data_IF_612717444384
#
_entry.id   IF_612717444384
#
_cell.length_a   1.000
_cell.length_b   1.000
_cell.length_c   1.000
_cell.angle_alpha   90.00
_cell.angle_beta   90.00
_cell.angle_gamma   90.00
#
_symmetry.space_group_name_H-M   'P 1'
#
loop_
_entity.id
_entity.type
_entity.pdbx_description
1 polymer ?
#
# COMPACT_ATOMS: atom_id res chain seq x y z
N UNK A 1 -1.40 24.00 30.14
CA UNK A 1 0.42 23.95 29.31
C UNK A 1 1.75 23.30 29.72
N UNK A 2 1.40 22.60 30.21
CA UNK A 2 2.56 20.96 30.73
C UNK A 2 2.57 19.50 30.09
N UNK A 3 1.02 19.66 29.88
CA UNK A 3 0.44 18.13 29.29
C UNK A 3 0.82 18.04 28.06
N UNK A 4 1.02 18.86 26.86
CA UNK A 4 0.82 18.87 25.76
C UNK A 4 2.19 18.53 25.02
N UNK A 5 3.41 18.77 26.48
CA UNK A 5 4.90 18.50 26.08
C UNK A 5 5.11 17.34 26.35
N UNK A 6 4.14 16.50 26.84
CA UNK A 6 4.13 14.94 27.59
C UNK A 6 3.94 14.22 26.63
N UNK A 7 2.52 14.79 26.03
CA UNK A 7 2.00 13.57 24.56
C UNK A 7 2.96 13.92 23.57
N UNK A 8 3.96 14.44 23.27
CA UNK A 8 4.70 14.77 22.09
C UNK A 8 6.09 14.00 22.76
N UNK A 9 6.15 13.43 23.52
CA UNK A 9 7.04 12.37 24.09
C UNK A 9 7.07 11.12 24.06
N UNK A 10 5.80 11.02 24.32
CA UNK A 10 4.80 9.34 24.16
C UNK A 10 4.58 9.36 22.95
N UNK A 11 4.94 9.81 22.04
CA UNK A 11 4.58 9.37 20.80
C UNK A 11 5.23 7.95 20.75
N UNK A 12 4.95 6.92 20.50
CA UNK A 12 4.70 5.50 20.17
C UNK A 12 5.55 5.31 19.15
N UNK A 13 7.24 4.84 19.21
CA UNK A 13 8.09 4.88 18.08
C UNK A 13 8.04 3.64 17.47
N UNK A 14 7.37 2.52 18.45
CA UNK A 14 7.23 1.07 17.66
C UNK A 14 5.96 1.10 17.13
N UNK A 15 4.43 1.34 16.96
CA UNK A 15 3.29 1.17 16.50
C UNK A 15 2.19 2.02 16.60
N UNK A 16 1.69 2.04 15.49
CA UNK A 16 0.52 3.06 15.21
C UNK A 16 -0.62 2.60 15.88
N UNK A 17 -2.11 2.85 16.30
CA UNK A 17 -3.01 2.55 16.74
C UNK A 17 -4.07 3.69 16.18
N UNK A 18 -5.05 3.15 15.07
CA UNK A 18 -5.82 3.86 15.04
C UNK A 18 -7.25 3.47 15.37
N UNK A 19 -8.25 4.50 15.10
CA UNK A 19 -9.79 4.13 16.00
C UNK A 19 -10.68 4.36 14.82
N UNK A 20 -11.74 3.67 14.01
CA UNK A 20 -12.47 3.95 13.54
C UNK A 20 -14.11 3.73 13.85
N UNK A 21 -14.45 4.95 14.58
CA UNK A 21 -15.98 4.28 14.88
C UNK A 21 -17.18 5.51 13.89
N UNK A 22 -17.95 5.00 13.72
CA UNK A 22 -19.52 6.00 12.51
C UNK A 22 -19.74 6.61 13.43
N UNK A 23 -20.24 6.00 14.67
CA UNK A 23 -21.51 6.08 15.70
C UNK A 23 -20.73 7.55 16.81
N UNK A 24 -19.29 7.28 17.12
CA UNK A 24 -19.12 8.64 17.45
C UNK A 24 -18.90 9.91 17.37
N UNK A 25 -19.75 10.88 18.21
CA UNK A 25 -20.27 12.04 18.32
C UNK A 25 -18.86 13.13 17.65
N UNK A 26 -18.08 12.85 18.10
CA UNK A 26 -16.74 13.38 17.54
C UNK A 26 -15.84 12.60 16.50
N UNK A 27 -16.29 11.95 16.44
CA UNK A 27 -15.71 11.33 14.96
C UNK A 27 -15.62 12.12 13.80
N UNK A 28 -14.57 12.17 13.05
CA UNK A 28 -14.37 12.70 11.91
C UNK A 28 -13.58 13.09 10.92
N UNK A 29 -13.04 12.52 9.41
CA UNK A 29 -12.19 12.18 8.72
C UNK A 29 -11.55 13.61 8.20
N UNK A 30 -11.99 14.89 8.63
CA UNK A 30 -10.88 15.94 8.59
C UNK A 30 -9.55 15.95 8.48
N UNK A 31 -8.97 16.26 7.99
CA UNK A 31 -7.14 16.27 7.48
C UNK A 31 -6.64 16.77 8.92
N UNK A 32 -7.20 17.67 10.19
CA UNK A 32 -6.28 17.75 11.56
C UNK A 32 -6.45 16.75 12.29
N UNK A 33 -7.14 15.56 11.95
CA UNK A 33 -7.60 14.56 12.92
C UNK A 33 -6.50 13.19 12.12
N UNK A 34 -5.74 12.91 13.11
CA UNK A 34 -4.77 11.81 12.90
C UNK A 34 -5.30 10.22 13.26
N UNK A 35 -6.63 9.50 14.14
CA UNK A 35 -7.16 8.52 14.27
C UNK A 35 -6.57 8.16 15.49
N UNK A 36 -5.33 8.78 16.15
CA UNK A 36 -4.79 8.60 17.31
C UNK A 36 -5.49 8.10 18.46
N UNK A 37 -6.71 8.67 18.85
CA UNK A 37 -7.44 8.83 20.13
C UNK A 37 -8.96 8.25 19.56
N UNK A 38 -9.21 7.47 21.27
CA UNK A 38 -10.52 6.86 20.65
C UNK A 38 -11.30 7.82 21.13
N UNK A 39 -11.51 9.06 21.50
CA UNK A 39 -12.47 10.06 21.58
C UNK A 39 -12.61 11.16 20.37
N UNK A 40 -11.50 10.97 19.30
CA UNK A 40 -12.03 11.16 18.29
C UNK A 40 -11.19 10.52 17.28
N UNK A 41 -12.23 9.49 16.91
CA UNK A 41 -11.82 8.35 15.82
C UNK A 41 -12.51 8.83 14.21
N UNK A 42 -11.44 8.32 13.10
CA UNK A 42 -12.18 8.25 12.00
C UNK A 42 -13.53 8.40 11.80
N UNK A 43 -14.15 8.62 10.89
CA UNK A 43 -15.47 7.82 10.76
C UNK A 43 -15.42 6.79 9.38
N UNK A 44 -14.40 6.86 8.75
CA UNK A 44 -14.37 6.03 7.72
C UNK A 44 -12.98 5.04 7.97
N UNK A 45 -13.31 3.59 7.44
CA UNK A 45 -12.12 3.11 7.29
C UNK A 45 -11.20 3.35 6.55
N UNK A 46 -11.46 3.92 4.88
CA UNK A 46 -10.76 4.51 3.64
C UNK A 46 -9.67 5.59 4.35
N UNK A 47 -10.31 6.58 4.94
CA UNK A 47 -9.34 7.78 5.89
C UNK A 47 -8.76 6.94 6.47
N UNK A 48 -8.93 5.95 7.19
CA UNK A 48 -8.11 5.26 8.60
C UNK A 48 -6.48 4.51 7.57
N UNK A 49 -6.99 3.87 6.49
CA UNK A 49 -6.01 3.26 5.78
C UNK A 49 -4.84 4.13 5.06
N UNK A 50 -5.52 4.83 4.82
CA UNK A 50 -4.92 6.04 3.75
C UNK A 50 -3.87 7.11 4.83
N UNK A 51 -4.21 7.54 6.44
CA UNK A 51 -3.48 7.77 7.13
C UNK A 51 -2.55 6.61 7.53
N UNK A 52 -2.32 5.68 7.54
CA UNK A 52 -1.73 4.43 7.91
C UNK A 52 -0.73 4.35 7.02
N UNK A 53 -1.13 4.52 5.58
CA UNK A 53 -0.06 4.91 4.50
C UNK A 53 0.99 6.11 4.67
N UNK A 54 0.35 7.09 5.18
CA UNK A 54 1.31 8.47 5.35
C UNK A 54 2.32 8.27 6.89
N UNK A 55 1.64 7.35 8.01
CA UNK A 55 2.41 7.19 9.03
C UNK A 55 3.58 6.06 8.76
N UNK A 56 3.65 5.62 8.29
CA UNK A 56 4.57 4.71 7.17
C UNK A 56 5.67 5.36 6.55
N UNK A 57 5.68 6.65 5.68
CA UNK A 57 6.80 7.54 5.19
C UNK A 57 7.45 8.27 5.97
N UNK A 58 9.00 7.76 5.98
CA UNK A 58 9.80 8.13 6.04
C UNK A 58 10.99 8.74 4.93
N UNK A 59 10.94 9.43 5.02
CA UNK A 59 12.24 10.48 3.73
C UNK A 59 13.13 9.58 3.69
N UNK A 60 13.21 9.34 2.07
CA UNK A 60 14.89 8.74 1.25
C UNK A 60 14.22 7.31 0.56
N UNK A 61 14.77 7.07 -0.55
CA UNK A 61 14.09 5.84 -1.22
C UNK A 61 13.90 4.74 -0.63
N UNK A 62 13.20 4.18 -0.82
CA UNK A 62 12.70 2.92 -0.28
C UNK A 62 13.13 2.62 1.60
N UNK A 63 12.43 3.65 1.52
CA UNK A 63 12.66 3.84 4.14
C UNK A 63 11.30 4.11 4.43
N UNK A 64 10.42 3.83 3.69
CA UNK A 64 8.87 3.74 4.40
C UNK A 64 8.82 2.72 5.48
N UNK A 65 8.59 2.71 6.28
CA UNK A 65 8.34 1.56 7.69
C UNK A 65 6.92 0.73 6.76
N UNK A 66 7.11 -0.59 7.43
CA UNK A 66 6.23 -1.66 7.27
C UNK A 66 5.75 -2.31 8.55
N UNK A 67 4.23 -3.04 8.42
CA UNK A 67 3.89 -3.25 9.47
C UNK A 67 4.08 -2.88 11.10
N UNK A 68 3.83 -1.40 10.77
CA UNK A 68 3.45 -0.98 12.18
C UNK A 68 2.05 -0.46 12.44
N UNK A 69 1.33 -0.22 11.81
CA UNK A 69 -0.49 0.33 11.93
C UNK A 69 -1.34 -0.84 12.49
N UNK A 70 -2.28 -0.80 13.14
CA UNK A 70 -3.43 -1.72 13.65
C UNK A 70 -4.61 -1.21 13.37
N UNK A 71 -5.75 -1.24 12.79
CA UNK A 71 -6.84 -0.20 12.67
C UNK A 71 -7.90 -1.14 13.37
N UNK A 72 -8.36 -0.22 14.38
CA UNK A 72 -9.72 -1.00 15.49
C UNK A 72 -10.85 -0.40 14.89
N UNK A 73 -11.41 -1.16 14.37
CA UNK A 73 -13.17 -0.98 14.06
C UNK A 73 -14.09 -0.98 15.33
N UNK A 74 -15.02 0.05 15.94
CA UNK A 74 -15.69 -0.11 17.01
C UNK A 74 -17.05 -0.89 16.36
N UNK A 75 -17.58 -1.37 17.45
CA UNK A 75 -19.05 -2.03 16.99
C UNK A 75 -20.14 -1.36 16.45
N UNK A 76 -20.36 -1.47 15.16
CA UNK A 76 -21.36 -0.79 14.49
C UNK A 76 -21.29 -1.17 13.01
N UNK A 77 -21.97 -0.34 12.16
CA UNK A 77 -21.85 -1.05 10.37
C UNK A 77 -21.06 0.26 9.73
N UNK A 78 -19.89 0.03 9.37
CA UNK A 78 -18.46 0.43 8.68
C UNK A 78 -19.05 0.44 7.06
N UNK A 79 -19.16 1.34 6.76
CA UNK A 79 -19.56 1.47 5.06
C UNK A 79 -18.14 1.71 4.12
N UNK A 80 -18.07 1.28 3.47
CA UNK A 80 -17.19 1.05 2.60
C UNK A 80 -17.37 1.27 0.92
N UNK A 81 -16.41 2.34 0.85
CA UNK A 81 -16.83 2.59 -1.01
C UNK A 81 -15.78 1.98 -2.11
N UNK A 82 -15.70 1.23 -2.31
CA UNK A 82 -15.13 0.41 -3.21
C UNK A 82 -15.02 0.41 -4.70
N UNK A 83 -15.03 1.60 -5.40
CA UNK A 83 -15.39 2.13 -6.21
C UNK A 83 -14.51 2.07 -7.16
N UNK A 84 -14.04 1.97 -8.06
CA UNK A 84 -12.57 2.08 -9.11
C UNK A 84 -12.17 3.36 -8.38
N UNK A 85 -10.62 3.39 -8.39
CA UNK A 85 -10.08 4.34 -8.14
C UNK A 85 -9.88 5.20 -9.75
N UNK A 86 -8.89 6.63 -9.58
CA UNK A 86 -8.71 7.01 -10.48
C UNK A 86 -7.22 6.45 -11.55
N UNK A 87 -6.90 6.50 -12.19
CA UNK A 87 -5.39 6.55 -13.22
C UNK A 87 -5.04 7.36 -13.12
N UNK A 88 -3.75 7.30 -12.90
CA UNK A 88 -2.67 8.75 -12.69
C UNK A 88 -2.42 7.84 -14.71
N UNK A 89 -2.02 9.11 -15.39
CA UNK A 89 -1.94 9.48 -16.28
C UNK A 89 -0.92 11.05 -16.62
N UNK A 90 0.32 10.56 -16.81
CA UNK A 90 1.49 11.82 -17.51
C UNK A 90 0.82 12.13 -18.49
N UNK A 91 0.89 13.76 -18.30
CA UNK A 91 0.18 14.49 -19.79
C UNK A 91 1.01 15.84 -19.74
N UNK A 92 2.01 15.64 -20.69
CA UNK A 92 3.22 16.60 -20.59
C UNK A 92 3.96 16.75 -19.30
N UNK A 93 4.27 16.35 -18.22
CA UNK A 93 4.76 16.86 -16.89
C UNK A 93 4.16 17.00 -16.14
N UNK A 94 2.89 16.75 -16.54
CA UNK A 94 1.78 17.39 -15.20
C UNK A 94 1.13 15.99 -15.24
N UNK A 95 0.65 15.39 -13.30
CA UNK A 95 -0.51 14.80 -12.89
C UNK A 95 -1.75 14.77 -13.68
N UNK A 96 -2.32 14.12 -14.15
CA UNK A 96 -3.42 13.97 -15.03
C UNK A 96 -3.95 12.37 -14.47
N UNK A 97 -5.25 12.69 -14.83
CA UNK A 97 -6.46 11.32 -14.37
C UNK A 97 -7.27 11.05 -15.30
N UNK A 98 -7.32 9.56 -15.19
CA UNK A 98 -8.49 9.18 -15.80
C UNK A 98 -9.68 8.21 -15.00
N UNK A 99 -10.77 8.23 -15.62
CA UNK A 99 -11.84 7.89 -14.93
C UNK A 99 -11.72 6.63 -15.67
N UNK A 100 -12.59 5.57 -14.85
CA UNK A 100 -12.96 4.11 -15.55
C UNK A 100 -13.40 4.12 -16.37
N UNK A 101 -14.77 5.26 -16.46
CA UNK A 101 -16.11 5.53 -17.56
C UNK A 101 -15.10 6.40 -18.50
N UNK A 102 -14.67 6.94 -18.70
CA UNK A 102 -14.27 7.20 -19.46
C UNK A 102 -13.24 8.98 -19.78
N UNK A 103 -13.88 9.29 -18.74
CA UNK A 103 -13.82 10.91 -18.34
C UNK A 103 -12.02 11.05 -18.34
N UNK A 104 -11.64 12.08 -18.81
CA UNK A 104 -9.69 12.42 -18.78
C UNK A 104 -9.61 13.33 -18.18
N UNK A 105 -8.21 13.41 -18.24
CA UNK A 105 -7.70 15.35 -17.97
C UNK A 105 -8.37 15.91 -16.54
N UNK A 106 -8.81 14.56 -15.62
CA UNK A 106 -9.44 15.35 -14.03
C UNK A 106 -8.03 15.46 -13.31
N UNK A 107 -8.56 16.38 -12.01
CA UNK A 107 -7.18 16.55 -11.43
C UNK A 107 -7.81 16.24 -9.98
N UNK A 108 -7.10 15.75 -9.57
CA UNK A 108 -6.71 15.18 -7.77
C UNK A 108 -6.33 16.27 -7.10
N UNK A 109 -7.09 16.85 -6.16
CA UNK A 109 -6.77 18.14 -4.90
C UNK A 109 -6.27 17.22 -3.77
N UNK A 110 -4.86 17.93 -3.82
CA UNK A 110 -4.45 18.16 -1.81
C UNK A 110 -5.53 18.23 -1.01
N UNK A 111 -5.54 17.50 0.24
CA UNK A 111 -6.36 17.28 1.29
C UNK A 111 -6.12 18.49 1.58
N UNK A 112 -7.78 18.94 2.40
CA UNK A 112 -7.82 20.47 3.17
C UNK A 112 -8.88 20.27 4.06
N UNK A 113 -9.04 21.76 4.16
CA UNK A 113 -10.39 21.38 5.27
C UNK A 113 -11.87 21.51 4.43
N UNK A 114 -11.99 21.86 3.53
CA UNK A 114 -13.04 21.87 2.61
C UNK A 114 -12.82 20.25 1.65
N UNK A 115 -12.01 19.61 2.02
CA UNK A 115 -12.22 18.28 0.69
C UNK A 115 -13.32 17.43 1.43
N UNK A 116 -14.09 16.36 0.63
CA UNK A 116 -15.58 16.14 0.63
C UNK A 116 -14.95 14.41 1.23
N UNK A 117 -14.90 14.23 2.03
CA UNK A 117 -14.90 12.65 2.87
C UNK A 117 -16.36 11.58 2.93
N UNK A 118 -17.40 12.32 2.69
CA UNK A 118 -18.44 11.79 2.83
C UNK A 118 -18.86 10.66 1.79
N UNK A 119 -18.89 9.57 2.33
CA UNK A 119 -19.05 8.40 1.21
C UNK A 119 -20.04 7.89 0.86
N UNK A 120 -21.55 9.10 1.17
CA UNK A 120 -22.88 9.40 0.40
C UNK A 120 -22.60 9.78 -0.64
N UNK A 121 -21.79 10.92 -0.98
CA UNK A 121 -21.51 11.78 -1.79
C UNK A 121 -20.70 10.82 -3.22
N UNK A 122 -21.54 10.89 -4.12
CA UNK A 122 -21.26 10.22 -5.71
C UNK A 122 -19.31 11.02 -5.24
N UNK A 123 -18.99 12.49 -5.22
CA UNK A 123 -17.99 12.92 -5.97
C UNK A 123 -17.10 12.97 -4.39
N UNK A 124 -17.36 12.01 -3.14
CA UNK A 124 -16.27 11.70 -2.45
C UNK A 124 -14.54 11.76 -2.70
N UNK A 125 -13.54 12.13 -2.22
CA UNK A 125 -11.98 11.76 -2.44
C UNK A 125 -11.70 11.05 -1.94
N UNK A 126 -12.33 9.73 -1.31
CA UNK A 126 -11.92 8.53 -0.33
C UNK A 126 -11.36 7.61 -1.68
N UNK A 127 -12.85 7.44 -2.56
CA UNK A 127 -12.90 6.14 -3.62
C UNK A 127 -11.91 6.61 -4.64
N UNK A 128 -11.59 7.89 -5.17
CA UNK A 128 -10.20 8.17 -6.31
C UNK A 128 -9.23 7.51 -5.90
N UNK A 129 -8.69 7.43 -4.38
CA UNK A 129 -7.23 6.66 -3.76
C UNK A 129 -7.45 4.96 -4.02
N UNK A 130 -8.74 4.59 -4.66
CA UNK A 130 -9.02 2.58 -4.74
C UNK A 130 -8.38 2.60 -5.78
N UNK A 131 -8.22 0.97 -5.84
CA UNK A 131 -7.44 0.54 -6.94
C UNK A 131 -8.08 0.31 -8.25
N UNK A 132 -7.30 0.78 -9.18
CA UNK A 132 -8.02 0.87 -10.76
C UNK A 132 -8.89 0.22 -11.17
N UNK A 133 -9.13 -0.93 -10.27
CA UNK A 133 -9.89 -2.26 -10.85
C UNK A 133 -11.10 -2.35 -9.45
N UNK A 134 -11.29 -1.11 -8.62
CA UNK A 134 -12.01 -0.90 -7.47
C UNK A 134 -11.59 -1.89 -6.22
N UNK A 135 -11.98 -2.26 -4.93
CA UNK A 135 -11.76 -2.10 -3.55
C UNK A 135 -10.45 -1.42 -3.34
N UNK A 136 -10.69 -1.25 -1.58
CA UNK A 136 -10.05 -0.36 -1.19
C UNK A 136 -8.85 -1.19 -0.55
N UNK A 137 -7.33 -0.89 -0.77
CA UNK A 137 -6.03 -1.33 -0.84
C UNK A 137 -5.67 -1.60 1.05
N UNK A 138 -5.37 -2.12 1.48
CA UNK A 138 -4.98 -2.15 2.60
C UNK A 138 -3.13 -1.93 2.61
N UNK A 139 -2.81 -0.53 2.97
CA UNK A 139 -1.29 -0.93 2.57
C UNK A 139 -0.49 -1.41 3.31
N UNK A 140 0.63 -1.45 3.29
CA UNK A 140 1.99 -1.58 4.50
C UNK A 140 1.61 -2.14 5.34
N UNK A 141 0.83 -4.04 5.03
CA UNK A 141 0.64 -4.67 6.12
C UNK A 141 -0.07 -4.14 7.20
N UNK A 142 -0.56 -3.19 6.85
CA UNK A 142 -1.95 -2.86 7.60
C UNK A 142 -2.81 -3.49 8.54
N UNK A 143 -3.08 -4.01 10.17
CA UNK A 143 -4.00 -4.50 10.79
C UNK A 143 -5.43 -3.86 10.47
N UNK A 144 -6.40 -4.56 10.11
CA UNK A 144 -7.92 -3.98 10.29
C UNK A 144 -8.38 -5.22 11.93
N UNK A 145 -8.70 -4.96 12.64
CA UNK A 145 -8.98 -5.84 14.14
C UNK A 145 -10.58 -5.28 14.56
N UNK A 146 -11.73 -5.77 14.58
CA UNK A 146 -12.85 -5.35 15.01
C UNK A 146 -13.16 -5.39 16.38
N UNK A 147 -13.80 -4.97 16.81
CA UNK A 147 -13.93 -5.16 18.44
C UNK A 147 -14.94 -6.21 18.59
N UNK A 148 -15.83 -6.59 17.63
CA UNK A 148 -16.74 -7.82 17.95
C UNK A 148 -17.27 -8.61 16.51
N UNK A 149 -16.73 -9.59 15.79
CA UNK A 149 -16.96 -10.66 15.10
C UNK A 149 -18.55 -9.76 14.39
N UNK A 150 -19.64 -9.88 15.66
CA UNK A 150 -21.11 -10.00 15.14
C UNK A 150 -21.55 -8.26 15.17
N UNK A 151 -21.57 -7.41 15.83
CA UNK A 151 -21.39 -6.12 16.30
C UNK A 151 -20.76 -5.47 14.70
N UNK A 152 -19.43 -5.49 14.32
CA UNK A 152 -18.59 -5.07 13.88
C UNK A 152 -19.18 -5.86 12.33
N UNK A 153 -20.05 -4.51 11.70
CA UNK A 153 -20.46 -5.30 10.21
C UNK A 153 -19.78 -4.16 9.30
N UNK A 154 -19.37 -4.89 8.33
CA UNK A 154 -18.83 -4.14 6.79
C UNK A 154 -19.75 -4.57 5.78
N UNK A 155 -20.13 -3.31 5.21
CA UNK A 155 -20.92 -3.53 3.90
C UNK A 155 -20.15 -2.60 2.66
N UNK A 156 -20.49 -2.78 1.84
CA UNK A 156 -20.22 -2.44 0.55
C UNK A 156 -20.71 -0.81 -0.58
N UNK A 157 -20.47 0.11 -1.42
CA UNK A 157 -21.58 0.55 -1.77
C UNK A 157 -21.00 0.44 -3.30
N UNK A 158 -20.18 -0.21 -3.54
CA UNK A 158 -20.37 -0.79 -5.13
C UNK A 158 -20.22 -2.21 -5.08
N UNK A 159 -21.27 -2.52 -6.03
CA UNK A 159 -21.71 -3.76 -6.11
C UNK A 159 -21.35 -4.05 -7.82
N UNK A 160 -20.85 -4.44 -8.65
CA UNK A 160 -20.80 -4.65 -9.90
C UNK A 160 -22.00 -5.44 -10.34
N UNK A 161 -22.08 -4.95 -11.89
CA UNK A 161 -23.76 -5.10 -12.56
C UNK A 161 -23.54 -6.66 -12.85
N UNK A 162 -23.94 -7.74 -12.66
CA UNK A 162 -24.16 -9.46 -13.00
C UNK A 162 -24.78 -9.30 -14.30
N UNK A 163 -25.38 -8.34 -14.54
CA UNK A 163 -25.73 -8.70 -16.08
C UNK A 163 -24.98 -7.68 -17.32
N UNK A 164 -23.81 -7.25 -17.15
CA UNK A 164 -23.50 -5.99 -17.65
C UNK A 164 -21.92 -6.73 -18.13
N UNK A 165 -21.39 -7.30 -18.94
CA UNK A 165 -20.02 -7.68 -19.31
C UNK A 165 -19.04 -6.96 -19.79
N UNK A 166 -19.16 -5.46 -19.76
CA UNK A 166 -18.20 -4.19 -19.52
C UNK A 166 -18.13 -3.88 -18.02
N UNK A 167 -18.90 -4.42 -17.62
CA UNK A 167 -18.28 -4.26 -16.29
C UNK A 167 -17.59 -5.03 -14.86
N UNK A 168 -16.51 -4.39 -15.00
CA UNK A 168 -15.74 -5.95 -14.57
C UNK A 168 -15.79 -6.38 -13.13
N UNK A 169 -15.55 -7.56 -13.12
CA UNK A 169 -15.55 -7.79 -11.45
C UNK A 169 -14.52 -7.22 -10.23
N UNK A 170 -14.81 -6.59 -8.94
CA UNK A 170 -14.67 -6.17 -8.48
C UNK A 170 -14.38 -6.70 -6.58
N UNK A 171 -13.62 -5.79 -5.97
CA UNK A 171 -13.42 -6.62 -4.63
C UNK A 171 -14.03 -5.30 -3.54
N UNK A 172 -14.15 -5.51 -2.00
CA UNK A 172 -14.35 -4.64 -1.35
C UNK A 172 -13.03 -4.29 -0.63
N UNK A 173 -12.00 -5.11 0.04
CA UNK A 173 -10.35 -4.75 0.58
C UNK A 173 -9.50 -5.66 -0.55
N UNK A 174 -8.81 -4.87 -1.01
CA UNK A 174 -7.65 -5.42 -1.67
C UNK A 174 -6.47 -6.04 -0.38
N UNK A 175 -5.83 -6.79 -0.40
CA UNK A 175 -4.74 -7.29 0.65
C UNK A 175 -3.55 -7.14 0.19
N UNK A 176 -2.29 -6.44 0.90
CA UNK A 176 -0.95 -6.92 0.80
C UNK A 176 -0.57 -7.87 1.73
N UNK A 177 0.69 -8.28 1.86
CA UNK A 177 1.29 -8.80 2.69
C UNK A 177 1.48 -8.13 4.26
N UNK A 178 1.56 -9.41 5.02
CA UNK A 178 1.55 -9.28 6.52
C UNK A 178 0.55 -8.30 7.00
N UNK A 179 -0.88 -8.01 6.11
CA UNK A 179 -2.20 -7.22 6.86
C UNK A 179 -2.53 -8.73 7.61
N UNK A 180 -3.11 -8.30 8.74
CA UNK A 180 -4.09 -9.17 9.98
C UNK A 180 -5.66 -8.50 10.07
N UNK A 181 -6.49 -9.31 9.46
CA UNK A 181 -7.70 -8.89 9.53
C UNK A 181 -8.35 -9.76 10.46
N UNK A 182 -9.45 -9.23 10.99
CA UNK A 182 -9.74 -10.08 12.21
C UNK A 182 -11.26 -9.54 12.60
N UNK A 183 -12.39 -9.95 13.25
CA UNK A 183 -13.12 -10.29 14.30
C UNK A 183 -14.05 -8.87 13.79
N UNK A 184 -14.83 -9.33 12.64
CA UNK A 184 -15.70 -8.63 11.49
C UNK A 184 -16.44 -9.53 10.85
N UNK A 185 -17.90 -9.32 10.66
CA UNK A 185 -19.06 -9.65 9.44
C UNK A 185 -18.90 -8.83 8.30
N UNK A 186 -19.17 -9.00 7.16
CA UNK A 186 -19.03 -9.00 6.06
C UNK A 186 -20.74 -9.35 5.67
N UNK A 187 -21.69 -8.19 5.19
CA UNK A 187 -22.50 -8.23 4.77
C UNK A 187 -22.63 -7.75 3.24
N UNK A 188 -23.86 -8.15 2.53
CA UNK A 188 -23.81 -7.67 1.05
C UNK A 188 -23.87 -6.11 1.26
N UNK A 189 -24.69 -5.36 0.21
CA UNK A 189 -25.00 -4.03 -0.05
C UNK A 189 -26.33 -3.71 0.93
N UNK A 190 -26.46 -2.54 1.52
CA UNK A 190 -27.39 -2.15 2.14
C UNK A 190 -29.50 -2.38 2.10
N UNK A 191 -29.80 -3.14 1.93
CA UNK A 191 -31.21 -3.62 1.74
C UNK A 191 -31.88 -1.99 1.77
N UNK A 192 -31.48 -1.19 2.72
CA UNK A 192 -32.50 0.03 2.92
C UNK A 192 -31.86 1.30 2.47
N UNK A 193 -30.52 0.81 1.70
CA UNK A 193 -29.72 1.72 1.11
C UNK A 193 -29.77 1.60 -0.57
N UNK A 194 -28.75 2.43 -0.77
CA UNK A 194 -28.13 2.22 -2.28
C UNK A 194 -26.57 1.55 -2.19
N UNK A 195 -26.40 1.54 -3.58
CA UNK A 195 -24.97 0.78 -4.58
C UNK A 195 -24.95 1.85 -5.51
N UNK A 196 -23.84 1.64 -5.67
CA UNK A 196 -23.46 1.70 -7.49
C UNK A 196 -23.34 0.75 -8.12
N UNK A 197 -23.93 0.34 -9.33
CA UNK A 197 -24.00 -1.04 -10.19
C UNK A 197 -22.88 -1.07 -11.27
N UNK A 198 -22.58 0.39 -11.62
CA UNK A 198 -21.97 1.06 -12.84
C UNK A 198 -20.69 1.94 -12.82
N UNK A 199 -19.98 2.58 -13.42
CA UNK A 199 -18.97 3.30 -13.42
C UNK A 199 -19.82 4.75 -13.05
N UNK A 200 -20.98 5.11 -12.99
CA UNK A 200 -21.74 6.31 -13.22
C UNK A 200 -21.86 6.44 -11.55
N UNK A 201 -22.77 7.45 -11.36
CA UNK A 201 -22.61 8.08 -10.02
C UNK A 201 -24.38 8.09 -9.87
N UNK A 202 -24.81 6.38 -10.88
CA UNK A 202 -26.14 6.56 -10.46
C UNK A 202 -26.31 5.43 -9.57
N UNK A 203 -27.74 5.40 -8.63
CA UNK A 203 -28.00 5.04 -7.07
C UNK A 203 -28.85 3.79 -7.62
N UNK A 204 -28.56 2.29 -7.24
CA UNK A 204 -29.24 1.09 -6.98
C UNK A 204 -29.49 0.59 -5.58
N UNK A 205 -30.83 0.19 -5.74
CA UNK A 205 -31.05 -1.06 -4.61
C UNK A 205 -30.26 -2.24 -4.68
N UNK A 206 -29.51 -2.79 -3.61
CA UNK A 206 -28.64 -3.90 -3.89
C UNK A 206 -29.61 -5.12 -3.30
N UNK A 207 -30.60 -5.48 -4.87
CA UNK A 207 -31.38 -6.02 -4.88
C UNK A 207 -31.21 -7.07 -5.90
N UNK A 208 -29.95 -7.17 -6.63
CA UNK A 208 -29.27 -8.16 -7.29
C UNK A 208 -28.62 -8.76 -7.40
N UNK A 209 -28.27 -10.11 -8.09
CA UNK A 209 -26.57 -11.20 -7.69
C UNK A 209 -25.59 -10.29 -7.46
N UNK A 210 -24.95 -10.56 -6.50
CA UNK A 210 -23.51 -10.27 -6.15
C UNK A 210 -22.19 -10.59 -6.47
N UNK A 211 -22.64 -11.84 -7.72
CA UNK A 211 -21.43 -12.42 -7.85
C UNK A 211 -20.10 -12.04 -8.35
N UNK A 212 -20.25 -10.73 -8.68
CA UNK A 212 -19.26 -9.94 -9.55
C UNK A 212 -17.77 -9.62 -8.22
N UNK A 213 -19.05 -9.42 -6.75
CA UNK A 213 -17.96 -8.95 -5.81
C UNK A 213 -17.60 -9.79 -4.83
N UNK A 214 -15.93 -9.85 -4.97
CA UNK A 214 -15.41 -10.35 -3.50
C UNK A 214 -14.65 -9.44 -2.37
N UNK A 215 -15.02 -10.44 -1.10
CA UNK A 215 -14.73 -9.03 0.18
C UNK A 215 -13.17 -9.36 0.08
N UNK A 216 -12.36 -10.17 -0.37
CA UNK A 216 -11.03 -10.32 -0.61
C UNK A 216 -10.21 -10.78 -1.85
N UNK A 217 -9.16 -9.82 -2.40
CA UNK A 217 -8.38 -10.27 -3.22
C UNK A 217 -7.12 -9.54 -2.86
N UNK A 218 -6.23 -10.53 -3.51
CA UNK A 218 -4.59 -9.34 -3.75
C UNK A 218 -4.65 -8.22 -4.53
N UNK A 219 -4.00 -6.96 -3.77
CA UNK A 219 -3.62 -5.98 -4.45
C UNK A 219 -2.59 -6.29 -5.67
N UNK A 220 -2.76 -5.69 -6.63
CA UNK A 220 -1.58 -5.93 -7.73
C UNK A 220 -0.47 -4.81 -7.74
N UNK A 221 0.64 -5.58 -6.87
CA UNK A 221 1.92 -5.23 -7.23
C UNK A 221 3.14 -5.34 -8.06
N UNK A 222 2.66 -6.53 -8.77
CA UNK A 222 3.42 -7.21 -9.79
C UNK A 222 3.79 -7.12 -11.35
N UNK A 223 2.31 -6.38 -12.21
CA UNK A 223 1.83 -6.40 -12.84
C UNK A 223 1.56 -5.00 -13.78
N UNK A 224 2.22 -4.39 -14.43
CA UNK A 224 1.83 -2.96 -15.03
C UNK A 224 0.00 -3.12 -15.60
N UNK A 225 -0.49 -1.72 -14.93
CA UNK A 225 -1.61 -1.39 -15.40
C UNK A 225 -1.82 -1.41 -16.69
N UNK A 226 -2.56 -2.50 -17.50
CA UNK A 226 -3.58 -2.48 -19.22
C UNK A 226 -4.89 -2.69 -18.48
N UNK A 227 -5.72 -1.84 -18.99
CA UNK A 227 -7.20 -1.60 -19.73
C UNK A 227 -7.79 -1.64 -20.47
N UNK A 228 -8.03 -2.43 -21.60
CA UNK A 228 -8.46 -2.32 -22.78
C UNK A 228 -10.00 -2.93 -22.92
N UNK A 229 -10.69 -1.73 -22.49
CA UNK A 229 -12.50 -2.55 -22.49
C UNK A 229 -12.61 -1.36 -23.43
N UNK A 230 -14.23 -1.24 -23.79
CA UNK A 230 -15.33 -0.04 -24.06
C UNK A 230 -15.35 0.73 -23.63
N UNK A 231 -14.30 0.89 -21.94
CA UNK A 231 -15.11 2.50 -21.47
C UNK A 231 -13.18 3.39 -22.67
N UNK A 232 -12.21 2.41 -21.96
CA UNK A 232 -10.77 3.37 -22.21
C UNK A 232 -10.01 2.11 -22.93
N UNK A 233 -8.87 3.01 -23.20
CA UNK A 233 -7.75 2.18 -23.74
C UNK A 233 -6.35 2.76 -23.16
N UNK A 234 -6.32 2.65 -21.76
CA UNK A 234 -5.04 2.82 -21.13
C UNK A 234 -3.84 1.71 -20.78
N UNK A 235 -2.42 2.17 -21.25
CA UNK A 235 -1.41 1.22 -20.66
C UNK A 235 -0.56 2.14 -20.12
N UNK A 236 -0.09 1.65 -19.08
CA UNK A 236 0.93 1.98 -18.00
C UNK A 236 2.15 1.04 -17.68
N UNK A 237 3.34 1.97 -17.41
CA UNK A 237 4.60 0.87 -16.74
C UNK A 237 4.44 0.73 -15.21
N UNK A 238 3.23 1.35 -14.54
CA UNK A 238 3.23 1.79 -13.27
C UNK A 238 2.03 0.25 -12.97
N UNK A 239 2.11 -0.17 -11.42
CA UNK A 239 1.01 -1.31 -10.88
C UNK A 239 0.26 -0.98 -10.20
N UNK A 240 -0.96 -1.84 -10.26
CA UNK A 240 -1.60 -0.41 -9.25
C UNK A 240 -1.55 -0.18 -7.83
N UNK A 241 -0.67 -1.00 -7.50
CA UNK A 241 0.24 -0.32 -6.22
C UNK A 241 0.25 0.70 -6.07
N UNK A 242 1.66 0.96 -7.24
CA UNK A 242 2.43 1.66 -7.23
C UNK A 242 0.84 3.49 -7.60
N UNK A 243 0.20 3.20 -8.55
CA UNK A 243 -0.60 4.23 -8.71
C UNK A 243 -1.25 4.40 -7.69
N UNK A 244 -1.21 3.85 -6.64
CA UNK A 244 -2.17 4.35 -5.23
C UNK A 244 -1.39 4.61 -4.67
N UNK A 245 0.00 4.51 -4.27
CA UNK A 245 1.29 5.24 -3.74
C UNK A 245 1.05 6.82 -4.80
N UNK A 246 1.27 6.67 -5.84
CA UNK A 246 1.35 7.77 -6.47
C UNK A 246 0.12 8.84 -6.12
N UNK A 247 -1.36 8.35 -5.91
CA UNK A 247 -2.38 8.97 -5.56
C UNK A 247 -2.60 10.01 -4.20
N UNK A 248 -1.58 8.47 -3.29
CA UNK A 248 -1.84 9.25 -2.01
C UNK A 248 -0.72 9.90 -1.91
N UNK A 249 0.34 10.30 -2.73
CA UNK A 249 1.59 11.01 -2.46
C UNK A 249 0.44 12.47 -3.11
N UNK A 250 0.12 12.38 -3.90
CA UNK A 250 -0.26 13.72 -4.78
C UNK A 250 -1.53 14.30 -3.99
N UNK A 251 -2.04 13.56 -3.42
CA UNK A 251 -3.35 14.28 -1.99
C UNK A 251 -2.31 14.92 -0.39
N UNK A 252 -1.58 14.25 -0.26
CA UNK A 252 -0.65 14.70 0.83
C UNK A 252 0.54 15.51 0.58
N UNK A 253 0.28 16.61 -0.16
CA UNK A 253 1.51 17.88 -0.78
C UNK A 253 1.31 18.49 0.39
N UNK A 254 2.25 19.98 0.51
CA UNK A 254 2.32 20.51 0.83
C UNK A 254 1.00 21.21 1.86
N UNK A 255 0.05 21.49 1.58
CA UNK A 255 -1.07 21.74 2.01
C UNK A 255 -1.70 20.83 3.35
N UNK A 256 -1.09 19.63 3.66
CA UNK A 256 -1.28 19.26 4.43
C UNK A 256 -0.08 18.56 5.89
N UNK A 257 0.90 19.68 6.07
CA UNK A 257 1.56 20.53 7.07
C UNK A 257 2.74 19.20 7.13
N UNK A 258 2.75 17.82 6.16
CA UNK A 258 4.14 16.82 6.57
C UNK A 258 4.00 16.14 4.52
N UNK A 259 4.24 17.35 3.47
CA UNK A 259 4.16 16.73 2.16
C UNK A 259 5.70 15.54 2.20
N UNK A 260 4.72 14.84 1.47
CA UNK A 260 5.22 13.93 0.88
C UNK A 260 5.91 14.46 -0.51
N UNK A 261 7.41 14.21 -0.80
CA UNK A 261 8.39 15.03 -2.08
C UNK A 261 9.12 13.95 -2.44
N UNK A 262 9.15 13.88 -4.01
CA UNK A 262 8.70 13.97 -5.08
C UNK A 262 7.78 13.74 -5.67
N UNK A 263 6.19 14.46 -5.94
CA UNK A 263 4.92 14.31 -6.74
C UNK A 263 5.32 13.56 -8.14
N UNK A 264 4.12 13.11 -8.25
CA UNK A 264 4.16 12.28 -9.42
C UNK A 264 3.69 13.67 -10.42
N UNK A 265 3.53 13.58 -11.30
CA UNK A 265 4.64 12.51 -12.37
C UNK A 265 6.49 12.67 -12.41
N UNK A 266 6.77 13.38 -11.38
CA UNK A 266 7.89 14.90 -11.08
C UNK A 266 9.31 13.50 -10.35
N UNK A 267 10.29 13.60 -10.55
CA UNK A 267 11.52 12.92 -9.82
C UNK A 267 11.16 11.55 -9.43
N UNK A 268 12.01 11.06 -8.82
CA UNK A 268 11.98 9.65 -8.43
C UNK A 268 11.56 9.49 -7.04
N UNK A 269 9.81 9.10 -7.31
CA UNK A 269 8.65 8.66 -6.02
C UNK A 269 9.46 8.07 -5.00
N UNK A 270 9.46 9.00 -3.37
CA UNK A 270 9.64 9.08 -2.33
C UNK A 270 8.79 7.91 -1.74
N UNK A 271 7.82 7.88 -1.78
CA UNK A 271 6.67 7.51 -1.18
C UNK A 271 5.96 6.25 -2.25
N UNK A 272 6.67 5.13 -2.22
CA UNK A 272 6.65 4.09 -3.18
C UNK A 272 6.10 2.52 -2.67
N UNK A 273 5.62 1.62 -3.98
CA UNK A 273 5.49 0.28 -3.37
C UNK A 273 6.81 -0.33 -2.44
N UNK A 274 6.09 -1.05 -1.41
CA UNK A 274 7.34 -1.79 -0.21
C UNK A 274 7.28 -3.73 -1.34
N UNK A 275 8.49 -3.78 -1.72
CA UNK A 275 8.71 -5.29 -1.79
C UNK A 275 7.97 -5.92 -1.04
N UNK A 276 7.83 -5.77 0.39
CA UNK A 276 6.78 -6.57 0.99
C UNK A 276 5.61 -7.12 1.26
N UNK A 277 4.83 -5.54 0.48
CA UNK A 277 3.75 -5.84 0.00
C UNK A 277 2.90 -6.25 -0.60
N UNK A 278 4.01 -7.24 -1.65
CA UNK A 278 3.22 -7.62 -2.99
C UNK A 278 4.25 -9.03 -3.05
N UNK A 279 5.56 -9.45 -2.14
CA UNK A 279 6.40 -10.93 -1.80
C UNK A 279 5.52 -11.51 -1.09
N UNK A 280 4.52 -12.35 -0.76
CA UNK A 280 3.75 -13.00 0.05
C UNK A 280 4.85 -13.50 1.25
N UNK A 281 5.95 -14.18 0.68
CA UNK A 281 6.71 -15.04 1.67
C UNK A 281 8.15 -14.52 0.70
N UNK A 282 8.59 -14.64 1.34
CA UNK A 282 10.23 -14.11 1.31
C UNK A 282 11.17 -14.04 -0.27
N UNK A 283 12.31 -13.59 -0.16
CA UNK A 283 12.67 -13.78 -1.43
C UNK A 283 13.08 -15.20 -1.53
N UNK A 284 13.16 -15.57 -3.43
CA UNK A 284 13.47 -16.52 -3.57
C UNK A 284 15.10 -16.33 -3.86
N UNK A 285 15.74 -15.11 -3.27
CA UNK A 285 17.56 -15.35 -3.72
C UNK A 285 17.24 -14.71 -5.33
N UNK A 286 17.92 -13.83 -5.51
CA UNK A 286 18.65 -12.93 -6.56
C UNK A 286 19.70 -13.00 -6.67
N UNK A 287 20.50 -13.38 -7.27
CA UNK A 287 21.99 -13.14 -7.56
C UNK A 287 22.63 -12.64 -8.93
N UNK A 288 23.08 -11.06 -8.61
CA UNK A 288 23.86 -10.71 -9.49
C UNK A 288 25.44 -9.99 -9.54
N UNK A 289 26.00 -9.71 -10.24
CA UNK A 289 27.23 -9.36 -10.78
C UNK A 289 27.38 -8.19 -9.93
N UNK A 290 29.11 -8.00 -9.40
CA UNK A 290 29.08 -6.20 -8.85
C UNK A 290 30.20 -5.55 -9.74
N UNK A 291 29.54 -4.87 -10.19
CA UNK A 291 30.16 -3.66 -11.46
C UNK A 291 31.85 -3.20 -10.53
N UNK A 292 31.28 -2.71 -9.59
CA UNK A 292 32.26 -1.93 -8.49
C UNK A 292 31.95 -1.88 -7.35
N UNK A 293 32.66 -1.86 -6.27
CA UNK A 293 32.80 -1.70 -5.00
C UNK A 293 33.35 -0.82 -4.51
N UNK A 294 33.20 0.29 -3.20
CA UNK A 294 33.80 1.29 -2.96
C UNK A 294 33.11 1.53 -1.16
N UNK A 295 34.60 1.65 -0.45
CA UNK A 295 34.54 2.38 0.86
C UNK A 295 34.98 3.73 0.90
N UNK A 296 33.70 4.33 1.94
CA UNK A 296 33.98 6.26 1.38
C UNK A 296 33.70 6.55 0.09
N UNK A 297 34.44 7.64 0.17
CA UNK A 297 34.91 7.89 -1.34
C UNK A 297 35.49 6.96 -2.94
N UNK A 298 36.15 6.08 -2.05
CA UNK A 298 37.26 5.04 -2.99
C UNK A 298 38.03 5.47 -3.01
N UNK A 299 38.91 6.94 -1.93
CA UNK A 299 40.44 7.25 -2.18
C UNK A 299 40.35 7.37 -0.24
N UNK A 300 39.93 7.77 0.54
CA UNK A 300 39.64 7.49 1.56
C UNK A 300 38.44 6.18 2.32
N UNK A 301 38.75 5.68 3.24
CA UNK A 301 38.20 3.99 3.31
C UNK A 301 37.57 4.28 4.99
N UNK A 302 36.03 4.06 4.73
CA UNK A 302 35.11 4.26 5.79
C UNK A 302 34.41 3.16 5.80
N UNK A 303 34.07 3.00 7.09
CA UNK A 303 32.63 1.59 7.35
C UNK A 303 31.36 1.84 6.26
N UNK A 304 30.86 2.62 5.80
CA UNK A 304 29.95 2.74 4.81
C UNK A 304 31.00 1.92 2.96
N UNK A 305 29.72 1.07 2.51
CA UNK A 305 30.60 0.66 1.29
C UNK A 305 29.38 1.01 0.63
N UNK A 306 29.79 1.40 -0.54
CA UNK A 306 28.64 2.15 -1.75
C UNK A 306 29.26 0.16 -2.95
N UNK A 307 28.10 -0.02 -3.85
CA UNK A 307 27.65 -2.04 -4.20
C UNK A 307 27.26 -1.00 -5.39
N UNK A 308 27.92 -1.18 -6.53
CA UNK A 308 27.66 -0.74 -7.97
C UNK A 308 27.28 -2.28 -8.77
N UNK A 309 26.14 -2.27 -8.81
CA UNK A 309 25.60 -3.83 -9.79
C UNK A 309 25.39 -3.86 -11.24
N UNK A 310 25.69 -5.25 -11.98
CA UNK A 310 25.80 -5.27 -13.58
C UNK A 310 24.25 -5.10 -13.92
N UNK A 311 23.05 -5.37 -13.12
CA UNK A 311 22.01 -5.34 -13.71
C UNK A 311 21.10 -5.28 -12.12
N UNK A 312 19.68 -4.77 -12.67
CA UNK A 312 19.02 -4.49 -11.86
C UNK A 312 18.49 -5.86 -10.63
N UNK A 313 18.43 -5.08 -9.68
CA UNK A 313 18.09 -6.27 -7.97
C UNK A 313 16.64 -5.61 -8.02
N UNK A 314 15.62 -6.39 -8.47
CA UNK A 314 14.22 -6.31 -8.20
C UNK A 314 13.73 -5.89 -6.82
N UNK A 315 14.39 -7.25 -5.90
CA UNK A 315 13.77 -7.47 -4.34
C UNK A 315 15.37 -6.73 -3.46
N UNK A 316 15.13 -5.61 -3.58
CA UNK A 316 16.15 -5.15 -3.14
C UNK A 316 15.89 -4.22 -2.12
N UNK A 317 15.96 -3.53 -0.84
CA UNK A 317 14.85 -2.52 0.11
C UNK A 317 15.92 -2.78 1.23
N UNK A 318 15.96 -1.21 1.81
CA UNK A 318 16.38 -1.33 2.97
C UNK A 318 15.82 -2.60 3.86
N UNK A 319 16.87 -2.84 5.15
CA UNK A 319 17.15 -4.13 5.47
C UNK A 319 17.23 -5.12 4.94
N UNK A 320 17.15 -5.71 4.12
CA UNK A 320 17.23 -6.96 2.79
C UNK A 320 18.81 -7.10 3.40
N UNK A 321 18.72 -8.67 3.69
CA UNK A 321 20.41 -9.39 4.21
C UNK A 321 20.62 -9.68 2.50
N UNK A 322 21.81 -9.33 2.52
CA UNK A 322 22.52 -9.20 1.43
C UNK A 322 23.68 -10.19 1.90
N UNK A 323 24.18 -11.30 1.00
CA UNK A 323 25.70 -12.00 0.53
C UNK A 323 26.75 -11.31 -0.24
N UNK A 324 27.58 -10.98 0.05
CA UNK A 324 28.34 -10.04 -0.63
C UNK A 324 30.04 -11.07 -0.65
N UNK A 325 30.25 -11.11 -1.68
CA UNK A 325 31.54 -12.90 -2.14
C UNK A 325 31.92 -12.52 -3.26
N UNK A 326 33.64 -13.15 -3.34
CA UNK A 326 34.54 -13.17 -4.84
C UNK A 326 35.13 -11.63 -4.70
N UNK A 327 34.82 -10.85 -3.64
CA UNK A 327 36.01 -9.80 -3.47
C UNK A 327 37.46 -9.87 -3.08
N UNK A 328 38.65 -10.09 -3.16
CA UNK A 328 39.79 -10.22 -3.04
C UNK A 328 40.50 -9.43 -1.75
N UNK A 329 39.95 -8.22 -1.47
CA UNK A 329 40.29 -7.62 -0.72
C UNK A 329 39.44 -7.73 0.48
N UNK A 330 40.14 -8.09 2.00
CA UNK A 330 39.51 -8.17 2.93
C UNK A 330 38.62 -7.05 3.59
N UNK A 331 37.58 -7.11 4.18
CA UNK A 331 36.53 -6.31 4.66
C UNK A 331 35.27 -5.89 4.29
N UNK A 332 34.92 -6.41 2.66
CA UNK A 332 33.98 -6.38 2.01
C UNK A 332 33.17 -7.93 1.98
N UNK A 333 34.08 -8.82 1.65
CA UNK A 333 33.13 -10.10 1.79
C UNK A 333 32.55 -10.53 3.37
N UNK A 334 30.86 -10.84 3.17
CA UNK A 334 30.44 -11.34 4.23
C UNK A 334 28.98 -11.49 3.71
N UNK A 335 27.74 -11.56 5.33
CA UNK A 335 26.54 -10.63 5.26
C UNK A 335 26.33 -9.92 5.89
N UNK A 336 25.70 -8.47 4.88
CA UNK A 336 25.21 -7.36 5.40
C UNK A 336 23.80 -7.38 5.23
N UNK A 337 23.36 -6.68 6.30
CA UNK A 337 21.86 -5.75 5.61
C UNK A 337 22.27 -4.29 4.85
N UNK A 338 21.54 -4.19 4.20
CA UNK A 338 21.30 -3.10 3.57
C UNK A 338 20.76 -1.47 4.00
N UNK A 339 21.68 -0.52 4.05
CA UNK A 339 21.45 0.44 5.21
C UNK A 339 20.64 1.44 3.98
N UNK A 340 21.03 1.85 2.93
CA UNK A 340 20.09 2.57 2.00
C UNK A 340 20.51 2.29 0.36
N UNK A 341 19.39 2.39 -0.07
CA UNK A 341 19.14 1.92 -1.71
C UNK A 341 19.29 3.30 -2.16
N UNK A 342 20.06 3.26 -3.12
CA UNK A 342 20.15 4.51 -3.86
C UNK A 342 19.69 4.29 -5.49
N UNK A 343 19.41 3.25 -6.04
CA UNK A 343 19.10 3.22 -7.16
C UNK A 343 18.70 1.84 -7.55
N UNK A 344 17.99 1.51 -8.65
CA UNK A 344 17.60 -0.25 -8.31
C UNK A 344 19.26 -1.16 -9.00
N UNK A 345 20.24 -0.03 -9.06
CA UNK A 345 21.43 -1.12 -9.54
C UNK A 345 22.92 -0.36 -8.74
N UNK A 346 22.64 0.11 -7.70
CA UNK A 346 23.03 1.17 -6.31
C UNK A 346 22.93 1.07 -5.04
N UNK A 347 23.74 0.19 -4.21
CA UNK A 347 23.28 0.90 -2.37
C UNK A 347 24.31 0.62 -1.47
N UNK A 348 23.99 0.73 -0.71
CA UNK A 348 25.18 0.82 0.57
C UNK A 348 24.57 -0.43 1.70
N UNK A 349 25.78 -0.45 2.36
CA UNK A 349 26.11 -1.46 3.73
C UNK A 349 27.07 -1.19 4.55
N UNK A 350 26.64 -1.24 5.74
CA UNK A 350 28.03 -0.87 6.78
C UNK A 350 28.59 -1.60 7.41
N UNK A 351 30.04 -2.25 7.43
CA UNK A 351 30.72 -2.58 7.95
C UNK A 351 31.50 -2.21 9.15
N UNK A 352 31.88 -2.92 9.96
CA UNK A 352 32.62 -2.84 11.67
C UNK A 352 34.14 -2.28 11.39
N UNK A 353 34.69 -2.73 10.48
CA UNK A 353 36.05 -2.06 10.23
C UNK A 353 35.96 -1.35 8.79
N UNK A 354 36.56 -0.33 8.40
CA UNK A 354 37.18 -0.03 7.81
C UNK A 354 38.06 -1.02 6.26
N UNK A 355 37.74 -1.09 5.16
CA UNK A 355 38.51 -2.02 4.32
C UNK A 355 39.35 -1.18 4.19
N UNK A 356 41.25 -1.99 4.05
CA UNK A 356 42.00 -1.38 4.07
C UNK A 356 42.68 -0.97 2.26
N UNK A 357 41.80 -1.20 1.62
CA UNK A 357 42.22 -1.01 -0.07
C UNK A 357 40.53 -0.19 -0.34
N UNK A 358 40.22 1.22 -0.40
CA UNK A 358 38.89 1.83 -0.12
C UNK A 358 38.34 1.40 -1.93
N UNK A 359 39.14 1.32 -2.78
CA UNK A 359 38.43 0.73 -4.26
C UNK A 359 39.34 -0.46 -4.86
N UNK A 360 38.43 -1.25 -4.31
CA UNK A 360 39.25 -2.95 -5.41
C UNK A 360 39.00 -3.45 -6.69
N UNK A 361 39.93 -3.88 -7.63
CA UNK A 361 39.57 -4.63 -8.44
C UNK A 361 38.72 -5.79 -8.26
N UNK A 362 38.01 -5.87 -9.30
CA UNK A 362 36.85 -7.03 -9.12
C UNK A 362 37.12 -7.64 -10.27
N UNK A 363 37.25 -8.91 -9.85
CA UNK A 363 36.93 -10.21 -11.32
C UNK A 363 36.15 -10.97 -11.19
N UNK A 364 35.60 -11.68 -9.79
CA UNK A 364 34.43 -12.56 -10.12
C UNK A 364 33.26 -12.11 -8.38
N UNK A 365 32.93 -10.38 -8.66
CA UNK A 365 32.30 -10.84 -7.61
C UNK A 365 30.97 -10.69 -7.82
N UNK A 366 30.44 -10.84 -6.53
CA UNK A 366 28.61 -11.20 -6.95
C UNK A 366 28.17 -10.57 -5.46
N UNK A 367 26.87 -10.41 -5.52
CA UNK A 367 25.77 -10.39 -4.50
C UNK A 367 24.55 -10.76 -5.03
N UNK A 368 24.25 -11.66 -3.32
CA UNK A 368 23.21 -13.02 -3.70
C UNK A 368 22.35 -11.93 -2.68
N UNK A 369 21.05 -11.74 -2.87
CA UNK A 369 20.47 -11.52 -1.89
C UNK A 369 19.92 -13.06 -1.04
N UNK A 370 19.89 -12.90 0.00
CA UNK A 370 19.63 -14.43 1.37
C UNK A 370 18.52 -14.86 1.21
N UNK A 371 18.09 -16.20 1.14
CA UNK A 371 16.85 -16.50 1.00
C UNK A 371 16.39 -16.20 2.67
N UNK A 372 15.47 -15.64 2.68
CA UNK A 372 14.82 -14.45 3.72
C UNK A 372 13.41 -15.04 3.89
N UNK A 373 12.71 -15.68 5.02
CA UNK A 373 11.46 -16.17 5.23
C UNK A 373 10.91 -15.19 5.82
N UNK A 374 11.33 -14.62 6.72
CA UNK A 374 10.49 -13.58 8.11
C UNK A 374 10.54 -12.43 8.28
N UNK A 375 10.67 -11.44 6.85
CA UNK A 375 10.93 -10.15 6.63
C UNK A 375 9.78 -10.06 5.61
N UNK A 376 8.83 -11.45 4.87
CA UNK A 376 7.46 -10.85 4.90
C UNK A 376 6.62 -11.81 4.96
N UNK A 377 5.50 -11.42 5.21
CA UNK A 377 4.30 -12.77 5.96
C UNK A 377 2.96 -12.50 4.66
N UNK A 378 2.84 -13.25 4.57
CA UNK A 378 1.11 -14.06 3.60
C UNK A 378 0.36 -13.10 4.70
N UNK A 379 -1.10 -12.96 3.96
CA UNK A 379 -1.84 -12.11 4.51
C UNK A 379 -2.56 -12.75 5.42
N UNK A 380 -2.98 -12.84 6.86
CA UNK A 380 -3.85 -13.45 7.80
C UNK A 380 -5.53 -13.15 7.67
N UNK A 381 -5.72 -13.87 7.32
CA UNK A 381 -7.31 -13.72 7.86
C UNK A 381 -7.96 -14.56 9.15
N UNK A 382 -8.19 -14.08 10.43
CA UNK A 382 -8.86 -14.67 11.22
C UNK A 382 -9.86 -14.60 11.71
N UNK A 383 -10.95 -15.40 12.04
CA UNK A 383 -11.95 -15.16 12.66
C UNK A 383 -13.02 -14.41 11.73
N UNK A 384 -13.52 -14.48 10.94
CA UNK A 384 -14.37 -13.42 9.93
C UNK A 384 -15.23 -14.11 9.56
N UNK A 385 -16.68 -13.37 9.55
CA UNK A 385 -17.70 -14.29 8.92
C UNK A 385 -18.30 -13.25 7.52
N UNK A 386 -18.85 -13.85 6.49
CA UNK A 386 -19.51 -13.55 5.51
C UNK A 386 -21.09 -14.09 5.34
N UNK A 387 -21.92 -12.88 5.50
CA UNK A 387 -23.18 -13.16 5.31
C UNK A 387 -23.89 -12.83 4.04
N UNK A 388 -23.54 -13.15 3.28
CA UNK A 388 -24.25 -12.85 1.80
C UNK A 388 -26.01 -13.77 1.66
N UNK A 389 -26.95 -13.04 1.17
CA UNK A 389 -28.25 -13.57 0.64
C UNK A 389 -27.89 -13.53 -1.24
N UNK A 390 -27.07 -12.71 -1.76
CA UNK A 390 -27.45 -12.65 -3.11
C UNK A 390 -26.00 -13.19 -4.06
N UNK A 391 -24.97 -13.85 -2.96
CA UNK A 391 -24.41 -14.13 -3.55
C UNK A 391 -22.52 -13.80 -3.66
N UNK A 392 -22.20 -13.18 -3.35
CA UNK A 392 -21.04 -12.60 -2.80
C UNK A 392 -19.88 -13.47 -2.58
N UNK A 393 -19.09 -13.52 -3.56
CA UNK A 393 -17.43 -14.02 -3.48
C UNK A 393 -16.60 -13.78 -2.21
N UNK A 394 -16.44 -14.97 -1.54
CA UNK A 394 -15.64 -15.14 -0.09
C UNK A 394 -14.06 -13.89 -0.57
N UNK A 395 -13.29 -14.81 -1.22
CA UNK A 395 -11.71 -14.43 -0.98
C UNK A 395 -11.67 -15.32 -2.43
N UNK A 396 -10.75 -14.48 -3.41
CA UNK A 396 -9.83 -14.44 -4.56
C UNK A 396 -8.64 -14.14 -4.78
N UNK A 397 -7.26 -15.00 -4.58
CA UNK A 397 -6.23 -14.64 -4.12
C UNK A 397 -5.81 -15.41 -5.72
N UNK A 398 -5.51 -14.27 -6.25
CA UNK A 398 -4.70 -14.79 -7.56
C UNK A 398 -3.25 -14.46 -7.90
N UNK A 399 -2.63 -15.36 -7.47
CA UNK A 399 -1.54 -15.47 -7.11
C UNK A 399 -0.48 -14.75 -8.64
N UNK A 400 -0.86 -14.48 -9.79
CA UNK A 400 -0.60 -13.82 -10.89
C UNK A 400 -0.25 -12.03 -10.37
N UNK A 401 -0.83 -12.06 -9.46
CA UNK A 401 -0.80 -10.67 -8.82
C UNK A 401 0.51 -10.12 -8.12
N UNK A 402 1.03 -11.15 -7.58
CA UNK A 402 1.96 -11.07 -6.45
C UNK A 402 3.38 -11.89 -6.81
N UNK A 403 4.62 -11.89 -5.62
CA UNK A 403 5.71 -12.65 -6.31
C UNK A 403 6.13 -13.16 -4.71
N UNK A 404 7.26 -13.96 -4.71
CA UNK A 404 7.01 -14.61 -3.63
C UNK A 404 6.64 -16.42 -3.36
N UNK A 405 6.32 -17.14 -2.13
CA UNK A 405 5.40 -18.10 -1.82
C UNK A 405 4.21 -17.80 -1.75
N UNK A 406 3.42 -17.69 -2.85
CA UNK A 406 1.67 -17.21 -3.31
C UNK A 406 0.88 -17.79 -2.48
N UNK A 407 0.79 -17.04 -0.76
CA UNK A 407 -0.25 -17.97 -0.18
C UNK A 407 -0.88 -17.06 0.71
N UNK A 408 -2.18 -17.40 1.10
CA UNK A 408 -3.15 -16.68 1.90
C UNK A 408 -3.28 -17.84 3.27
N UNK A 409 -3.30 -16.98 4.53
CA UNK A 409 -3.66 -17.76 5.56
C UNK A 409 -4.79 -17.45 5.63
N UNK A 410 -5.66 -18.77 5.89
CA UNK A 410 -7.51 -18.09 6.66
C UNK A 410 -7.68 -19.33 7.38
N UNK A 411 -7.92 -18.37 8.88
CA UNK A 411 -8.58 -19.32 9.98
C UNK A 411 -9.39 -18.96 10.71
N UNK A 412 -10.85 -19.70 10.08
CA UNK A 412 -12.27 -19.68 10.97
C UNK A 412 -12.41 -20.01 12.65
#
# INVERSE_FOLDING_TARGET
MPLSRLENFLKNIQGNVIYVDPNELDATDSIENQGNSQTRPFKTIQRALIEAARFSYVAGQRNDKFDLTTIILAAGTHTVDNRPGFIPVDVSGNARYTTRFGETNQILSPFGLGSNFDLTSPDNELFKLNSVRGGVIIPRGTSIVGKDLRKTKIRPKYVPDPENNNIDPSAIFRLTGACYISQFTIFDGDPSGNVYKDYTANLFTPSFSHHKLTCFEYADGANAVRIKDSFIDVTSTSTDLDMYYQKVGDVYDAGTGRPIEPDFPSGSLDFQTRVEEYRIVGSKGQQVGISSIKSGDGATASTTITVDLDSTLTDLSIDTPVRISGISTSGYNGIFVVSEVVSNTQFKYVVGAAPNNPLPTLTSANVNIEVDTINSASPYLFNLSKRSVFGMNGIHLDGAKVTGFKSGLLAQ
#
